data_IF_378071215744
#
_entry.id   IF_378071215744
#
_cell.length_a   1.000
_cell.length_b   1.000
_cell.length_c   1.000
_cell.angle_alpha   90.00
_cell.angle_beta   90.00
_cell.angle_gamma   90.00
#
_symmetry.space_group_name_H-M   'P 1'
#
loop_
_entity.id
_entity.type
_entity.pdbx_description
1 polymer ?
#
# COMPACT_ATOMS: atom_id res chain seq x y z
N UNK A 1 -50.07 50.03 18.21
CA UNK A 1 -49.15 50.32 17.91
C UNK A 1 -47.89 48.54 16.96
N UNK A 2 -48.01 48.27 15.87
CA UNK A 2 -47.74 47.10 15.33
C UNK A 2 -46.41 46.96 15.40
N UNK A 3 -46.00 46.10 16.53
CA UNK A 3 -44.58 45.45 16.45
C UNK A 3 -43.99 44.30 14.80
N UNK A 4 -44.60 44.71 13.89
CA UNK A 4 -44.20 43.79 13.03
C UNK A 4 -43.38 44.59 11.32
N UNK A 5 -42.78 45.73 12.05
CA UNK A 5 -42.14 46.35 10.67
C UNK A 5 -40.42 46.05 11.53
N UNK A 6 -40.15 44.82 11.75
CA UNK A 6 -38.65 44.72 11.54
C UNK A 6 -39.10 43.51 11.05
N UNK A 7 -38.69 43.40 9.77
CA UNK A 7 -38.01 42.27 8.95
C UNK A 7 -36.89 41.30 9.40
N UNK A 8 -37.08 39.89 9.57
CA UNK A 8 -36.32 39.27 10.22
C UNK A 8 -35.07 39.15 9.01
N UNK A 9 -34.24 39.98 9.09
CA UNK A 9 -32.93 39.63 7.63
C UNK A 9 -33.00 37.75 7.93
N UNK A 10 -32.99 36.98 6.91
CA UNK A 10 -32.33 36.03 6.61
C UNK A 10 -30.69 35.97 6.27
N UNK A 11 -30.43 34.74 7.12
CA UNK A 11 -29.07 34.59 7.72
C UNK A 11 -27.88 34.69 6.20
N UNK A 12 -28.22 34.72 5.16
CA UNK A 12 -27.50 35.20 3.79
C UNK A 12 -27.35 36.25 3.54
N UNK A 13 -28.21 37.06 4.22
CA UNK A 13 -28.40 38.80 3.72
C UNK A 13 -27.84 39.05 5.30
N UNK A 14 -27.27 38.58 6.23
CA UNK A 14 -26.47 38.83 7.36
C UNK A 14 -25.11 38.58 6.90
N UNK A 15 -24.71 37.11 6.19
CA UNK A 15 -23.41 36.75 6.27
C UNK A 15 -22.82 37.67 4.65
N UNK A 16 -23.59 38.41 4.21
CA UNK A 16 -23.55 38.93 2.89
C UNK A 16 -22.31 40.61 3.05
N UNK A 17 -22.60 40.83 4.59
CA UNK A 17 -21.98 42.17 5.26
C UNK A 17 -20.68 41.77 5.48
N UNK A 18 -20.60 40.43 5.59
CA UNK A 18 -19.13 39.94 5.97
C UNK A 18 -18.45 39.62 4.68
N UNK A 19 -19.01 39.99 3.38
CA UNK A 19 -17.97 39.91 2.23
C UNK A 19 -16.69 40.79 2.15
N UNK A 20 -15.53 40.48 1.74
CA UNK A 20 -14.20 41.21 2.05
C UNK A 20 -14.19 41.88 0.66
N UNK A 21 -14.34 43.29 0.15
CA UNK A 21 -14.43 43.79 -0.95
C UNK A 21 -13.04 43.66 -1.52
N UNK A 22 -12.03 43.77 -1.28
CA UNK A 22 -11.01 42.96 -1.60
C UNK A 22 -10.35 41.40 -2.26
N UNK A 23 -10.92 40.61 -1.62
CA UNK A 23 -10.75 38.82 -1.71
C UNK A 23 -12.07 38.36 -1.75
N UNK A 24 -13.60 39.02 -1.70
CA UNK A 24 -14.82 38.58 -1.95
C UNK A 24 -14.77 37.13 -1.15
N UNK A 25 -13.74 36.92 -0.03
CA UNK A 25 -14.05 36.31 1.14
C UNK A 25 -14.58 36.71 2.30
N UNK A 26 -15.48 35.46 3.32
CA UNK A 26 -16.17 36.29 4.04
C UNK A 26 -14.68 36.57 5.03
N UNK A 27 -15.42 37.76 5.67
CA UNK A 27 -14.58 38.61 7.35
C UNK A 27 -15.13 37.47 8.17
N UNK A 28 -14.11 36.76 9.04
CA UNK A 28 -13.95 36.59 10.03
C UNK A 28 -12.94 37.10 11.31
N UNK A 29 -13.89 37.31 12.35
CA UNK A 29 -12.70 37.87 13.54
C UNK A 29 -11.74 37.16 13.82
N UNK A 30 -10.57 37.97 13.85
CA UNK A 30 -10.72 39.50 14.14
C UNK A 30 -11.23 40.45 12.63
N UNK A 31 -12.05 41.19 13.12
CA UNK A 31 -12.69 41.99 12.18
C UNK A 31 -12.34 43.31 12.16
N UNK A 32 -11.62 43.97 10.48
CA UNK A 32 -11.06 45.22 10.74
C UNK A 32 -11.95 45.95 9.96
N UNK A 33 -11.89 47.67 9.95
CA UNK A 33 -12.86 48.63 9.96
C UNK A 33 -11.73 49.81 9.55
N UNK A 34 -12.21 50.93 8.34
CA UNK A 34 -11.78 51.94 8.43
C UNK A 34 -12.20 52.78 9.56
N UNK A 35 -11.98 54.12 9.19
CA UNK A 35 -12.19 55.11 10.49
C UNK A 35 -13.55 55.36 9.83
N UNK A 36 -14.14 55.33 9.04
CA UNK A 36 -15.76 54.99 8.48
C UNK A 36 -16.36 53.93 8.11
N UNK A 37 -15.93 52.70 9.08
CA UNK A 37 -16.38 52.23 9.57
C UNK A 37 -17.25 50.85 8.59
N UNK A 38 -15.95 51.01 7.45
CA UNK A 38 -16.23 49.55 6.14
C UNK A 38 -14.99 48.09 6.67
N UNK A 39 -15.86 47.24 6.54
CA UNK A 39 -14.83 45.86 7.10
C UNK A 39 -13.79 46.08 5.87
N UNK A 40 -12.83 45.30 6.40
CA UNK A 40 -11.93 44.26 5.32
C UNK A 40 -11.30 43.17 6.46
N UNK A 41 -10.74 42.32 5.28
CA UNK A 41 -10.51 40.96 6.37
C UNK A 41 -8.98 41.15 6.34
N UNK A 42 -8.38 40.38 7.90
CA UNK A 42 -6.88 40.97 8.14
C UNK A 42 -6.16 40.77 7.50
N UNK A 43 -6.46 39.81 5.97
CA UNK A 43 -5.47 39.24 5.46
C UNK A 43 -5.04 40.69 4.31
N UNK A 44 -6.07 41.04 3.49
CA UNK A 44 -6.40 42.50 2.49
C UNK A 44 -5.83 43.37 3.22
N UNK A 45 -5.97 43.96 4.85
CA UNK A 45 -5.35 44.75 5.37
C UNK A 45 -3.70 45.29 5.60
N UNK A 46 -3.57 44.30 5.02
CA UNK A 46 -1.68 44.21 5.29
C UNK A 46 -1.02 44.02 3.67
N UNK A 47 -1.70 44.23 3.07
CA UNK A 47 -1.51 44.78 1.56
C UNK A 47 -2.20 46.16 0.98
N UNK A 48 -2.69 46.65 1.88
CA UNK A 48 -3.79 47.91 1.40
C UNK A 48 -3.84 49.05 2.60
N UNK A 49 -2.96 50.13 2.20
CA UNK A 49 -2.71 51.58 2.97
C UNK A 49 -4.90 52.38 2.71
N UNK A 50 -5.06 52.21 1.91
CA UNK A 50 -6.17 52.61 1.36
C UNK A 50 -7.54 52.25 1.76
N UNK A 51 -8.64 52.88 1.95
CA UNK A 51 -9.91 51.80 2.20
C UNK A 51 -10.39 51.61 0.75
N UNK A 52 -10.83 50.25 0.48
CA UNK A 52 -11.37 49.73 -1.09
C UNK A 52 -12.78 50.55 -1.36
N UNK A 53 -13.50 50.92 -0.06
CA UNK A 53 -14.72 51.41 -0.14
C UNK A 53 -14.83 52.86 -0.40
N UNK A 54 -14.40 53.54 0.74
CA UNK A 54 -14.42 54.97 0.76
C UNK A 54 -13.33 55.60 0.55
N UNK A 55 -11.98 55.07 -0.10
CA UNK A 55 -11.25 55.97 -0.46
C UNK A 55 -10.06 56.27 0.47
N UNK A 56 -9.84 56.35 1.68
CA UNK A 56 -9.85 56.99 3.44
C UNK A 56 -8.26 56.11 3.69
N UNK A 57 -7.37 56.90 4.22
CA UNK A 57 -6.30 56.72 4.47
C UNK A 57 -6.79 55.41 5.59
N UNK A 58 -6.14 54.50 5.56
CA UNK A 58 -6.21 53.30 7.45
C UNK A 58 -4.91 53.57 7.80
N UNK A 59 -5.01 54.19 8.89
CA UNK A 59 -3.97 54.79 9.61
C UNK A 59 -3.68 53.89 10.67
N UNK A 60 -4.93 52.89 11.27
CA UNK A 60 -4.41 52.23 12.07
C UNK A 60 -5.00 50.76 11.90
N UNK A 61 -4.83 50.12 13.04
CA UNK A 61 -5.81 48.66 12.88
C UNK A 61 -7.18 48.23 13.45
N UNK A 62 -8.30 48.86 13.27
CA UNK A 62 -9.05 49.29 13.99
C UNK A 62 -10.20 47.86 14.11
N UNK A 63 -10.35 47.77 15.29
CA UNK A 63 -11.23 45.93 15.07
C UNK A 63 -12.53 46.35 15.13
N UNK A 64 -13.78 46.50 15.27
CA UNK A 64 -14.89 46.48 14.93
C UNK A 64 -15.79 44.72 16.11
N UNK A 65 -15.17 45.03 17.41
CA UNK A 65 -15.61 44.39 18.56
C UNK A 65 -17.36 44.35 18.28
N UNK A 66 -18.06 44.89 17.91
CA UNK A 66 -19.68 45.05 17.60
C UNK A 66 -20.05 44.11 16.41
N UNK A 67 -19.02 43.84 15.05
CA UNK A 67 -19.35 43.12 14.31
C UNK A 67 -18.56 41.77 14.53
N UNK A 68 -17.58 41.27 15.31
CA UNK A 68 -17.01 40.23 15.87
C UNK A 68 -18.41 39.69 16.56
N UNK A 69 -19.50 40.13 17.29
CA UNK A 69 -20.43 39.95 18.59
C UNK A 69 -21.41 39.15 17.37
N UNK A 70 -21.30 40.21 16.21
CA UNK A 70 -22.78 39.28 15.20
C UNK A 70 -22.35 38.18 14.55
N UNK A 71 -21.43 38.23 14.42
CA UNK A 71 -20.42 37.35 13.48
C UNK A 71 -20.65 36.09 14.24
N UNK A 72 -20.64 35.91 15.67
CA UNK A 72 -21.25 34.82 16.63
C UNK A 72 -22.07 34.46 16.83
N UNK A 73 -23.02 34.61 16.03
CA UNK A 73 -24.56 34.65 15.48
C UNK A 73 -25.46 34.19 14.46
N UNK A 74 -24.18 34.35 13.10
CA UNK A 74 -24.28 34.13 11.55
C UNK A 74 -23.49 32.86 11.23
N UNK A 75 -24.24 32.17 10.31
CA UNK A 75 -23.87 30.80 9.64
C UNK A 75 -23.27 31.09 8.38
N UNK A 76 -21.66 31.14 7.83
CA UNK A 76 -21.61 31.09 7.19
C UNK A 76 -21.02 30.09 6.40
N UNK A 77 -21.26 30.09 5.08
CA UNK A 77 -21.21 28.84 4.20
C UNK A 77 -19.63 28.77 3.87
N UNK A 78 -19.49 26.95 3.57
CA UNK A 78 -18.10 26.61 3.38
C UNK A 78 -17.94 27.46 1.76
N UNK A 79 -16.22 27.82 2.57
CA UNK A 79 -15.79 28.29 0.96
C UNK A 79 -15.41 27.20 -0.16
N UNK A 80 -15.63 25.87 0.01
CA UNK A 80 -16.19 25.09 -1.08
C UNK A 80 -17.50 24.95 -1.57
N UNK A 81 -18.43 25.92 -1.50
CA UNK A 81 -19.87 25.67 -1.18
C UNK A 81 -20.03 25.70 -3.06
N UNK A 82 -18.98 26.35 -3.87
CA UNK A 82 -18.97 26.18 -5.35
C UNK A 82 -19.26 25.26 -5.89
N UNK A 83 -18.17 24.39 -5.16
CA UNK A 83 -17.66 22.54 -5.50
C UNK A 83 -18.99 21.45 -5.11
N UNK A 84 -19.90 21.99 -4.48
CA UNK A 84 -20.73 21.10 -3.62
C UNK A 84 -21.14 21.04 -2.57
N UNK A 85 -20.48 21.61 -1.28
CA UNK A 85 -20.45 21.87 -0.05
C UNK A 85 -21.64 23.01 0.46
N UNK A 86 -22.56 21.97 1.08
CA UNK A 86 -23.91 22.85 1.63
C UNK A 86 -23.94 23.68 2.91
N UNK A 87 -22.53 22.92 3.59
CA UNK A 87 -22.69 22.99 5.22
C UNK A 87 -22.58 24.41 5.35
N UNK A 88 -23.22 25.06 6.14
CA UNK A 88 -23.14 26.38 6.89
C UNK A 88 -22.62 26.39 8.28
N UNK A 89 -21.63 27.00 8.55
CA UNK A 89 -21.22 26.71 10.47
C UNK A 89 -20.38 28.42 10.97
N UNK A 90 -21.03 28.48 12.27
CA UNK A 90 -20.19 29.50 12.76
C UNK A 90 -18.65 29.81 12.32
N UNK A 91 -18.71 30.99 12.50
CA UNK A 91 -16.85 31.00 12.65
C UNK A 91 -16.23 30.64 13.37
N UNK A 92 -16.41 29.75 14.72
CA UNK A 92 -15.45 29.11 15.33
C UNK A 92 -15.19 27.54 14.44
N UNK A 93 -16.34 27.07 13.96
CA UNK A 93 -16.29 25.95 13.55
C UNK A 93 -15.72 25.45 12.02
N UNK A 94 -16.15 27.04 11.28
CA UNK A 94 -15.67 26.92 10.15
C UNK A 94 -14.43 26.67 9.62
N UNK A 95 -13.25 26.96 10.21
CA UNK A 95 -11.86 26.71 9.62
C UNK A 95 -11.72 25.44 9.97
N UNK A 96 -12.18 24.51 11.22
CA UNK A 96 -11.60 23.14 11.40
C UNK A 96 -12.62 22.37 9.93
N UNK A 97 -13.64 22.80 10.15
CA UNK A 97 -14.68 22.01 8.63
C UNK A 97 -13.80 22.41 7.59
N UNK A 98 -13.36 23.60 7.35
CA UNK A 98 -12.88 24.04 5.78
C UNK A 98 -11.47 22.88 5.23
N UNK A 99 -10.90 23.23 6.39
CA UNK A 99 -9.51 22.15 6.36
C UNK A 99 -9.22 20.65 6.23
N UNK A 100 -11.00 20.23 6.92
CA UNK A 100 -11.37 18.96 6.68
C UNK A 100 -12.76 18.36 5.84
N UNK A 101 -12.82 19.47 4.27
CA UNK A 101 -14.06 19.24 3.94
C UNK A 101 -14.10 18.50 3.02
N UNK A 102 -14.88 17.58 2.00
CA UNK A 102 -14.37 16.75 1.43
C UNK A 102 -14.93 17.15 0.11
N UNK A 103 -15.14 18.34 -0.07
CA UNK A 103 -14.97 19.27 -1.04
C UNK A 103 -14.06 20.13 -1.40
N UNK A 104 -13.21 19.66 -0.74
CA UNK A 104 -11.70 20.98 -1.05
C UNK A 104 -11.28 20.02 -2.25
N UNK A 105 -10.22 21.26 -3.34
CA UNK A 105 -10.17 20.54 -4.02
C UNK A 105 -8.38 19.25 -3.75
N UNK A 106 -8.47 18.77 -4.24
CA UNK A 106 -6.37 18.08 -3.88
C UNK A 106 -5.61 18.45 -4.46
N UNK A 107 -4.47 19.15 -4.30
CA UNK A 107 -3.39 20.05 -4.87
C UNK A 107 -2.67 18.50 -5.60
N UNK A 108 -1.75 19.41 -6.29
CA UNK A 108 -0.88 18.22 -7.09
C UNK A 108 0.05 17.75 -5.85
N UNK A 109 -0.01 16.28 -5.71
CA UNK A 109 0.47 15.66 -4.41
C UNK A 109 2.14 15.74 -4.37
N UNK A 110 2.92 16.11 -5.60
CA UNK A 110 4.22 15.75 -6.44
C UNK A 110 4.99 16.68 -5.48
N UNK A 111 6.07 16.24 -4.75
CA UNK A 111 7.21 16.85 -4.04
C UNK A 111 8.00 17.85 -4.74
N UNK A 112 8.74 18.95 -4.33
CA UNK A 112 9.39 19.76 -5.13
C UNK A 112 9.11 20.76 -6.01
N UNK A 113 7.86 20.86 -6.70
CA UNK A 113 7.84 20.63 -7.88
C UNK A 113 6.77 22.43 -7.52
N UNK A 114 7.42 23.36 -8.73
CA UNK A 114 6.39 24.66 -8.61
C UNK A 114 4.90 24.74 -8.92
N UNK A 115 4.32 23.46 -9.02
CA UNK A 115 3.36 22.92 -9.16
C UNK A 115 1.77 23.47 -9.05
N UNK A 116 1.44 24.45 -9.17
CA UNK A 116 -0.23 25.09 -8.57
C UNK A 116 -1.82 24.36 -9.35
N UNK A 117 -1.14 22.99 -9.84
CA UNK A 117 -2.39 22.34 -10.03
C UNK A 117 -3.42 22.29 -9.00
N UNK A 118 -4.64 22.38 -9.13
CA UNK A 118 -5.96 21.83 -8.30
C UNK A 118 -7.16 21.77 -8.93
N UNK A 119 -7.34 20.34 -8.44
CA UNK A 119 -8.69 19.78 -8.85
C UNK A 119 -9.54 18.77 -7.64
N UNK A 120 -10.38 18.47 -8.88
CA UNK A 120 -10.85 16.92 -8.30
C UNK A 120 -10.26 15.61 -8.15
N UNK A 121 -10.38 14.59 -7.39
CA UNK A 121 -9.69 13.68 -7.20
C UNK A 121 -9.16 12.55 -8.66
N UNK A 122 -10.77 12.86 -9.11
CA UNK A 122 -10.59 12.17 -10.86
C UNK A 122 -9.56 12.61 -11.43
N UNK A 123 -9.06 13.33 -11.64
CA UNK A 123 -8.54 14.72 -12.72
C UNK A 123 -7.05 14.70 -11.85
N UNK A 124 -6.46 13.68 -10.89
CA UNK A 124 -4.96 13.70 -10.12
C UNK A 124 -4.07 13.18 -10.94
N UNK A 125 -4.24 11.77 -11.17
CA UNK A 125 -3.53 10.79 -12.47
C UNK A 125 -3.91 11.44 -13.45
N UNK A 126 -4.48 11.88 -14.49
CA UNK A 126 -4.21 12.52 -15.45
C UNK A 126 -3.80 13.98 -15.79
N UNK A 127 -3.43 14.32 -14.52
CA UNK A 127 -2.60 15.60 -14.21
C UNK A 127 -1.37 15.04 -14.53
N UNK A 128 -0.73 14.45 -13.32
CA UNK A 128 0.45 13.38 -13.25
C UNK A 128 0.47 13.06 -14.59
N UNK A 129 0.19 12.03 -15.15
CA UNK A 129 0.30 11.77 -16.33
C UNK A 129 1.16 13.11 -17.34
N UNK A 130 0.19 13.98 -17.66
CA UNK A 130 0.49 15.29 -18.56
C UNK A 130 1.42 15.84 -18.09
N UNK A 131 1.85 16.44 -16.88
CA UNK A 131 2.45 17.60 -16.64
C UNK A 131 3.29 17.52 -15.82
N UNK A 132 3.87 15.70 -15.07
CA UNK A 132 5.25 15.27 -14.23
C UNK A 132 5.23 13.85 -15.69
N UNK A 133 5.58 14.15 -16.39
CA UNK A 133 5.97 13.02 -17.02
C UNK A 133 7.46 11.84 -16.80
N UNK A 134 7.72 12.42 -15.82
CA UNK A 134 9.56 11.82 -15.51
C UNK A 134 9.02 11.09 -14.42
N UNK A 135 7.61 11.21 -13.77
CA UNK A 135 7.42 10.28 -12.45
C UNK A 135 7.14 8.64 -13.53
N UNK A 136 7.99 7.72 -13.36
CA UNK A 136 7.29 6.18 -13.40
C UNK A 136 6.83 5.34 -12.95
N UNK A 137 5.50 4.87 -13.19
CA UNK A 137 4.46 3.98 -12.94
C UNK A 137 5.44 2.57 -13.23
N UNK A 138 4.79 2.09 -11.97
CA UNK A 138 4.83 0.06 -12.25
C UNK A 138 3.46 -0.26 -11.62
N UNK A 139 3.62 -1.73 -12.21
CA UNK A 139 2.25 -2.50 -11.98
C UNK A 139 2.50 -3.63 -10.91
N UNK A 140 1.66 -3.91 -9.96
CA UNK A 140 2.19 -4.75 -9.04
C UNK A 140 1.93 -4.52 -7.66
N UNK A 141 1.61 -5.61 -6.76
CA UNK A 141 1.60 -5.63 -5.38
C UNK A 141 2.95 -5.59 -4.89
N UNK A 142 4.09 -5.90 -4.95
CA UNK A 142 5.20 -6.14 -4.73
C UNK A 142 5.82 -5.43 -5.83
N UNK A 143 7.18 -4.23 -5.51
CA UNK A 143 8.24 -3.79 -6.61
C UNK A 143 9.58 -3.41 -5.94
N UNK A 144 10.67 -3.22 -6.38
CA UNK A 144 11.87 -2.23 -6.19
C UNK A 144 11.25 -1.06 -6.51
N UNK A 145 11.40 0.31 -5.79
CA UNK A 145 11.60 1.46 -6.01
C UNK A 145 13.44 2.06 -5.87
N UNK A 146 13.81 1.93 -7.22
CA UNK A 146 15.45 2.24 -7.07
C UNK A 146 15.68 3.79 -6.74
N UNK A 147 16.46 4.64 -5.80
CA UNK A 147 16.31 6.34 -5.93
C UNK A 147 18.18 6.46 -6.30
N UNK A 148 17.91 6.46 -7.15
CA UNK A 148 19.13 7.08 -8.32
C UNK A 148 20.48 7.92 -7.54
N UNK A 149 21.71 7.87 -7.42
CA UNK A 149 22.33 9.07 -6.73
C UNK A 149 21.99 9.72 -5.41
N UNK A 150 21.85 8.62 -4.54
CA UNK A 150 21.59 9.32 -3.28
C UNK A 150 22.35 10.44 -2.49
N UNK A 151 23.82 10.11 -2.51
CA UNK A 151 25.32 10.66 -2.90
C UNK A 151 24.88 12.53 -3.17
N UNK A 152 23.91 12.44 -3.87
CA UNK A 152 23.99 14.08 -4.65
C UNK A 152 23.43 15.60 -3.32
N UNK A 153 24.09 16.04 -3.64
CA UNK A 153 24.58 17.13 -2.35
C UNK A 153 23.03 18.04 -2.48
N UNK A 154 22.57 18.52 -1.22
CA UNK A 154 21.36 19.11 -1.12
C UNK A 154 20.34 18.32 -0.61
N UNK A 155 19.01 19.13 -0.85
CA UNK A 155 17.76 18.72 -1.26
C UNK A 155 17.32 17.70 -2.14
N UNK A 156 17.01 16.69 -2.35
CA UNK A 156 16.41 15.78 -3.33
C UNK A 156 15.30 15.16 -2.98
N UNK A 157 14.25 15.06 -4.02
CA UNK A 157 13.51 14.39 -4.02
C UNK A 157 13.04 13.14 -4.93
N UNK A 158 13.24 11.84 -5.00
CA UNK A 158 12.20 10.76 -5.76
C UNK A 158 11.06 10.46 -5.47
N UNK A 159 10.30 10.06 -6.60
CA UNK A 159 8.96 9.88 -6.78
C UNK A 159 8.58 8.55 -7.64
N UNK A 160 7.96 8.16 -7.48
CA UNK A 160 7.05 6.81 -8.01
C UNK A 160 5.61 6.49 -7.85
N UNK A 161 5.07 6.25 -9.09
CA UNK A 161 4.11 5.83 -8.28
C UNK A 161 3.43 4.21 -9.02
N UNK A 162 2.84 3.67 -7.99
CA UNK A 162 2.54 2.34 -7.75
C UNK A 162 0.95 1.69 -7.82
N UNK A 163 0.80 0.98 -8.96
CA UNK A 163 -0.66 0.63 -9.25
C UNK A 163 -0.95 -0.62 -8.95
N UNK A 164 -1.89 -0.64 -7.83
CA UNK A 164 -2.37 -2.24 -7.47
C UNK A 164 -3.72 -1.81 -6.96
N UNK A 165 -4.63 -3.52 -6.85
CA UNK A 165 -5.68 -3.50 -6.46
C UNK A 165 -6.68 -2.33 -6.73
N UNK A 166 -6.55 -1.77 -8.16
CA UNK A 166 -7.44 -0.62 -8.61
C UNK A 166 -7.07 0.43 -7.91
N UNK A 167 -6.08 1.15 -7.03
CA UNK A 167 -5.75 2.07 -6.80
C UNK A 167 -4.55 2.77 -7.29
N UNK A 168 -3.97 3.99 -7.01
CA UNK A 168 -2.47 4.24 -7.44
C UNK A 168 -1.97 4.92 -5.86
N UNK A 169 -0.85 4.75 -6.12
CA UNK A 169 -0.03 4.92 -4.75
C UNK A 169 1.13 5.53 -4.98
N UNK A 170 1.68 7.06 -4.78
CA UNK A 170 2.77 7.41 -4.44
C UNK A 170 3.97 7.45 -3.38
N UNK A 171 5.05 6.95 -4.00
CA UNK A 171 6.08 6.68 -3.02
C UNK A 171 6.94 8.23 -3.64
N UNK A 172 7.33 8.20 -1.98
CA UNK A 172 8.00 9.35 -1.69
C UNK A 172 9.57 9.40 -1.08
N UNK A 173 10.62 9.13 -1.59
CA UNK A 173 11.81 9.61 -0.72
C UNK A 173 12.38 10.67 -0.60
N UNK A 174 12.21 11.80 0.44
CA UNK A 174 12.86 12.95 0.65
C UNK A 174 13.90 13.30 1.43
N UNK A 175 14.94 13.84 0.90
CA UNK A 175 16.14 14.34 1.52
C UNK A 175 16.18 15.29 2.00
N UNK A 176 16.00 15.75 3.14
CA UNK A 176 16.36 16.83 3.84
C UNK A 176 17.71 17.15 4.96
N UNK A 177 18.02 18.35 4.64
CA UNK A 177 19.10 18.71 5.69
C UNK A 177 18.52 19.43 7.06
N UNK A 178 18.78 19.02 7.85
CA UNK A 178 18.39 19.32 9.41
C UNK A 178 19.50 19.79 10.54
N UNK A 179 19.81 20.91 10.86
CA UNK A 179 21.21 21.30 11.75
C UNK A 179 22.36 20.52 11.28
N UNK A 180 22.72 20.65 9.91
CA UNK A 180 24.12 20.23 9.45
C UNK A 180 24.23 18.13 9.44
N UNK A 181 22.95 18.03 9.51
CA UNK A 181 22.65 16.28 9.28
C UNK A 181 21.91 16.28 8.10
N UNK A 182 21.81 15.35 6.93
CA UNK A 182 21.19 14.97 6.06
C UNK A 182 20.19 13.54 6.59
N UNK A 183 19.34 13.75 6.27
CA UNK A 183 17.99 12.79 6.85
C UNK A 183 17.22 12.20 5.55
N UNK A 184 16.66 10.67 5.13
CA UNK A 184 16.02 10.32 4.90
C UNK A 184 14.44 10.56 4.94
N UNK A 185 13.57 10.66 4.13
CA UNK A 185 12.15 10.02 4.78
C UNK A 185 11.37 9.60 3.68
N UNK A 186 11.04 8.46 3.91
CA UNK A 186 10.18 7.47 2.88
C UNK A 186 8.78 7.31 2.99
N UNK A 187 7.38 7.80 2.26
CA UNK A 187 6.53 7.88 2.56
C UNK A 187 5.55 7.19 1.59
N UNK A 188 4.48 6.31 1.62
CA UNK A 188 3.63 6.14 0.62
C UNK A 188 2.59 6.93 0.62
N UNK A 189 1.87 7.16 -0.24
CA UNK A 189 0.77 7.67 -0.06
C UNK A 189 -0.26 7.35 -1.02
N UNK A 190 -1.98 7.26 -1.28
CA UNK A 190 -2.71 6.25 -2.11
C UNK A 190 -3.02 8.30 -2.56
N UNK A 191 -3.25 7.65 -3.94
CA UNK A 191 -4.13 8.78 -4.47
C UNK A 191 -5.46 8.86 -4.23
N UNK A 192 -6.38 8.64 -3.23
CA UNK A 192 -7.82 8.37 -2.68
C UNK A 192 -7.80 9.38 -0.98
N UNK A 193 -9.01 8.73 -0.25
CA UNK A 193 -9.11 9.32 0.48
C UNK A 193 -8.73 8.51 1.75
N UNK A 194 -8.73 9.00 3.01
CA UNK A 194 -8.60 8.74 4.21
C UNK A 194 -8.83 7.07 4.21
N UNK A 195 -10.40 6.99 4.28
CA UNK A 195 -11.12 5.58 4.24
C UNK A 195 -10.61 4.73 3.27
N UNK A 196 -10.41 5.20 2.02
CA UNK A 196 -9.53 4.16 0.96
C UNK A 196 -8.43 4.10 1.84
N UNK A 197 -7.57 4.86 1.81
CA UNK A 197 -6.06 4.46 2.97
C UNK A 197 -6.44 3.75 4.15
N UNK A 198 -7.37 3.29 4.82
CA UNK A 198 -7.24 2.78 6.13
C UNK A 198 -7.50 1.28 5.28
N UNK A 199 -7.54 0.76 4.42
CA UNK A 199 -7.99 -0.18 3.74
C UNK A 199 -6.85 -0.82 2.75
N UNK A 200 -5.28 -0.49 3.59
CA UNK A 200 -4.29 -0.81 2.86
C UNK A 200 -3.36 -0.49 3.54
N UNK A 201 -2.37 -1.73 4.15
CA UNK A 201 -1.02 -1.42 4.50
C UNK A 201 0.25 -1.56 3.54
N UNK A 202 0.78 -0.47 3.54
CA UNK A 202 2.79 -0.54 2.86
C UNK A 202 3.92 -1.15 3.51
N UNK A 203 4.48 -1.62 3.48
CA UNK A 203 5.78 -2.24 3.57
C UNK A 203 7.08 -1.39 3.45
N UNK A 204 8.12 -0.79 4.15
CA UNK A 204 9.12 -0.65 2.59
C UNK A 204 10.40 -1.17 3.35
N UNK A 205 11.26 -1.88 2.76
CA UNK A 205 12.36 -2.83 3.25
C UNK A 205 13.59 -2.09 2.48
N UNK A 206 14.76 -1.62 3.10
CA UNK A 206 16.29 -1.96 2.72
C UNK A 206 16.60 -3.29 3.20
N UNK A 207 17.43 -4.06 2.11
CA UNK A 207 17.76 -4.90 2.58
C UNK A 207 19.21 -4.90 2.10
N UNK A 208 20.31 -5.42 2.57
CA UNK A 208 21.61 -5.25 2.14
C UNK A 208 22.46 -6.70 2.96
N UNK A 209 23.32 -6.59 2.91
CA UNK A 209 24.25 -7.77 3.30
C UNK A 209 24.01 -8.50 4.25
N UNK A 210 23.73 -9.70 5.06
CA UNK A 210 22.72 -10.22 6.34
C UNK A 210 22.44 -8.92 6.96
N UNK A 211 21.50 -7.61 6.47
CA UNK A 211 20.73 -6.82 7.26
C UNK A 211 19.67 -6.81 6.80
N UNK A 212 18.65 -6.17 7.08
CA UNK A 212 16.97 -5.55 6.83
C UNK A 212 16.77 -4.59 7.97
N UNK A 213 15.99 -3.62 7.38
CA UNK A 213 15.22 -2.55 7.89
C UNK A 213 14.24 -2.57 6.80
N UNK A 214 12.79 -2.78 8.17
CA UNK A 214 11.18 -2.65 7.74
C UNK A 214 10.82 -1.95 8.46
N UNK A 215 9.69 -1.27 7.88
CA UNK A 215 8.71 -0.35 8.03
C UNK A 215 7.45 -0.52 7.51
N UNK A 216 6.24 -0.52 8.10
CA UNK A 216 5.00 -0.74 7.58
C UNK A 216 3.90 0.39 8.48
N UNK A 217 2.87 0.64 7.71
CA UNK A 217 2.18 2.02 8.18
C UNK A 217 1.07 1.40 7.06
N UNK A 218 -0.07 2.04 7.47
CA UNK A 218 -0.97 2.72 6.63
C UNK A 218 -0.42 4.02 5.82
N UNK A 219 -0.81 3.77 4.38
CA UNK A 219 -0.75 4.96 3.34
C UNK A 219 -1.06 6.23 3.91
N UNK A 220 -1.04 7.26 3.66
CA UNK A 220 -1.38 8.58 3.70
C UNK A 220 -2.26 9.02 2.86
N UNK A 221 -3.32 9.73 2.94
CA UNK A 221 -4.49 10.21 1.63
C UNK A 221 -3.50 11.11 1.18
N UNK A 222 -3.15 11.57 -0.26
CA UNK A 222 -2.52 12.79 -0.91
C UNK A 222 -3.36 14.45 -0.24
N UNK A 223 -4.64 13.86 0.34
CA UNK A 223 -5.16 15.52 1.27
C UNK A 223 -4.58 15.73 2.04
N UNK A 224 -3.73 14.71 2.96
CA UNK A 224 -2.99 15.72 3.99
C UNK A 224 -1.50 15.92 3.64
N UNK A 225 -1.28 15.22 2.58
CA UNK A 225 0.71 15.63 2.30
C UNK A 225 1.21 14.50 2.34
N UNK A 226 2.67 15.20 2.40
CA UNK A 226 4.14 13.80 3.03
C UNK A 226 4.26 14.73 3.80
N UNK A 227 3.75 16.42 4.29
CA UNK A 227 4.64 16.98 5.18
C UNK A 227 4.34 16.81 6.36
N UNK A 228 3.11 16.50 6.79
CA UNK A 228 2.68 16.07 8.22
C UNK A 228 3.27 15.13 9.01
N UNK A 229 3.50 14.10 7.75
CA UNK A 229 4.18 12.55 8.47
C UNK A 229 6.14 12.42 8.30
N UNK A 230 6.55 13.42 7.24
CA UNK A 230 7.75 14.04 7.36
C UNK A 230 7.93 15.17 9.14
N UNK A 231 6.71 15.78 9.17
CA UNK A 231 7.53 16.80 10.28
C UNK A 231 7.25 16.07 11.44
N UNK A 232 6.61 14.90 11.86
CA UNK A 232 5.96 13.94 12.91
C UNK A 232 7.24 12.89 12.72
N UNK A 233 7.76 12.90 11.65
CA UNK A 233 8.30 11.56 11.93
C UNK A 233 7.31 10.31 11.41
N UNK A 234 6.32 10.84 11.64
CA UNK A 234 5.39 8.96 11.33
C UNK A 234 5.62 8.63 9.84
N UNK A 235 7.07 8.12 9.53
CA UNK A 235 7.90 7.31 8.02
C UNK A 235 9.05 6.91 8.68
N UNK A 236 9.49 6.05 7.53
CA UNK A 236 10.45 5.20 7.61
C UNK A 236 11.61 6.36 7.37
N UNK A 237 12.28 6.65 8.61
CA UNK A 237 13.39 7.75 8.51
C UNK A 237 14.86 7.00 8.74
N UNK A 238 15.80 7.62 7.90
CA UNK A 238 17.34 7.19 7.93
C UNK A 238 18.16 8.26 7.51
N UNK A 239 19.55 7.98 8.43
CA UNK A 239 20.55 9.00 7.92
C UNK A 239 21.62 8.78 6.86
N UNK A 240 22.33 9.21 6.46
CA UNK A 240 23.37 9.01 5.05
C UNK A 240 24.19 7.88 5.43
N UNK A 241 24.43 7.97 6.65
CA UNK A 241 25.30 6.56 6.92
C UNK A 241 24.85 5.36 6.78
N UNK A 242 23.27 5.37 7.01
CA UNK A 242 22.03 3.81 7.37
C UNK A 242 22.27 3.40 5.54
N UNK A 243 21.99 4.87 5.07
CA UNK A 243 21.42 4.67 3.48
C UNK A 243 22.72 4.24 2.63
N UNK A 244 24.05 4.76 3.17
CA UNK A 244 25.29 3.81 2.41
C UNK A 244 25.70 2.37 2.66
N UNK A 245 24.56 2.07 3.92
CA UNK A 245 24.86 0.69 3.99
C UNK A 245 24.25 -0.52 3.12
N UNK A 246 22.73 0.61 2.93
CA UNK A 246 22.09 -0.42 2.13
C UNK A 246 22.31 0.04 0.29
N UNK A 247 22.87 1.04 0.02
CA UNK A 247 23.21 0.97 -1.75
C UNK A 247 24.04 0.79 -1.74
N UNK A 248 23.63 0.53 -3.55
CA UNK A 248 25.22 -0.06 -4.13
C UNK A 248 25.34 0.76 -5.21
N UNK A 249 26.66 1.23 -5.96
CA UNK A 249 26.88 2.30 -6.86
C UNK A 249 26.15 3.64 -6.36
N UNK A 250 25.65 3.61 -5.63
CA UNK A 250 25.19 5.41 -5.37
C UNK A 250 23.85 5.47 -5.60
N UNK A 251 22.93 3.96 -5.64
CA UNK A 251 22.11 3.67 -5.66
C UNK A 251 21.12 3.53 -4.74
N UNK A 252 20.01 3.47 -4.30
CA UNK A 252 19.44 2.79 -3.38
C UNK A 252 17.85 2.20 -3.37
N UNK A 253 17.95 0.40 -3.44
CA UNK A 253 16.78 0.01 -3.71
C UNK A 253 16.08 -0.23 -2.49
N UNK A 254 14.79 0.09 -2.42
CA UNK A 254 13.93 0.13 -1.44
C UNK A 254 12.37 -0.82 -1.93
N UNK A 255 12.18 -1.97 -0.90
CA UNK A 255 11.38 -2.76 -1.64
C UNK A 255 10.35 -2.57 -1.20
N UNK A 256 8.88 -2.17 -1.75
CA UNK A 256 7.77 -1.81 -1.52
C UNK A 256 6.61 -2.58 -1.85
N UNK A 257 6.05 -3.00 -0.59
CA UNK A 257 4.91 -4.02 -0.81
C UNK A 257 3.06 -3.63 -0.41
N UNK A 258 2.20 -3.73 -1.18
CA UNK A 258 0.97 -3.01 -0.83
C UNK A 258 0.23 -4.17 -0.20
N UNK A 259 -0.54 -3.91 0.46
CA UNK A 259 -1.01 -5.49 0.72
C UNK A 259 -2.76 -4.53 1.56
N UNK A 260 -3.97 -5.47 1.08
CA UNK A 260 -4.76 -5.18 1.94
C UNK A 260 -4.89 -5.42 3.63
N UNK A 261 -5.90 -4.54 4.78
CA UNK A 261 -5.42 -4.59 6.05
C UNK A 261 -6.21 -6.05 6.52
N UNK A 262 -6.80 -6.73 5.60
CA UNK A 262 -7.63 -7.62 6.24
C UNK A 262 -6.77 -8.77 6.76
N UNK A 263 -6.03 -9.41 6.90
CA UNK A 263 -5.03 -10.60 7.38
C UNK A 263 -4.93 -10.02 9.12
N UNK A 264 -5.37 -10.21 10.07
CA UNK A 264 -5.22 -10.15 11.42
C UNK A 264 -5.15 -11.45 12.21
N UNK A 265 -3.91 -11.74 12.52
CA UNK A 265 -4.05 -13.38 13.12
C UNK A 265 -2.85 -12.98 14.60
N UNK A 266 -3.74 -13.59 15.83
CA UNK A 266 -2.73 -13.70 16.83
C UNK A 266 -2.49 -12.50 17.73
N UNK A 267 -3.41 -11.55 17.61
CA UNK A 267 -2.83 -10.17 17.83
C UNK A 267 -1.61 -9.32 17.25
N UNK A 268 -1.32 -9.87 16.35
CA UNK A 268 -0.34 -9.42 15.45
C UNK A 268 -0.98 -9.25 13.95
N UNK A 269 -0.12 -7.65 13.29
CA UNK A 269 -0.81 -7.49 11.55
C UNK A 269 0.06 -8.60 11.12
N UNK A 270 -0.59 -8.81 10.34
CA UNK A 270 0.17 -9.85 9.36
C UNK A 270 0.56 -9.18 8.03
N UNK A 271 1.98 -8.78 8.44
CA UNK A 271 3.11 -8.51 7.94
C UNK A 271 2.99 -8.63 6.15
N UNK A 272 3.13 -7.63 5.46
CA UNK A 272 3.31 -7.34 3.93
C UNK A 272 3.75 -7.68 3.58
N UNK A 273 4.17 -8.99 2.38
CA UNK A 273 4.82 -9.16 1.37
C UNK A 273 4.41 -11.19 2.09
N UNK A 274 4.02 -11.67 2.60
CA UNK A 274 3.38 -12.96 3.64
C UNK A 274 2.53 -13.05 2.18
N UNK A 275 2.22 -12.48 1.43
CA UNK A 275 1.09 -13.36 0.43
C UNK A 275 1.15 -14.73 -0.05
N UNK A 276 2.63 -15.16 -0.06
CA UNK A 276 2.88 -16.86 -0.21
C UNK A 276 3.15 -16.99 0.66
N UNK A 277 3.39 -17.45 2.17
CA UNK A 277 3.71 -17.50 3.10
C UNK A 277 1.89 -17.27 4.17
N UNK A 278 0.72 -16.89 3.90
CA UNK A 278 -0.17 -17.19 4.41
C UNK A 278 -1.06 -18.20 3.87
N UNK A 279 -1.16 -18.75 3.03
CA UNK A 279 -1.94 -20.61 2.99
C UNK A 279 -1.18 -21.13 4.02
N UNK A 280 -0.04 -20.93 4.44
CA UNK A 280 0.17 -21.77 5.27
C UNK A 280 0.12 -21.46 7.31
N UNK A 281 0.47 -20.47 7.37
CA UNK A 281 0.36 -20.04 8.70
C UNK A 281 -0.94 -19.55 9.36
N UNK A 282 -2.07 -19.64 8.48
CA UNK A 282 -3.31 -19.37 8.77
C UNK A 282 -3.70 -21.07 9.32
N UNK A 283 -2.94 -21.75 9.78
CA UNK A 283 -3.04 -23.51 9.93
C UNK A 283 -2.34 -23.08 11.67
N UNK A 284 -2.52 -21.94 12.30
CA UNK A 284 -2.18 -22.20 13.67
C UNK A 284 -2.94 -20.80 13.99
N UNK A 285 -4.23 -20.70 14.44
CA UNK A 285 -4.66 -19.86 15.57
C UNK A 285 -5.53 -19.28 14.78
N UNK A 286 -6.86 -19.42 14.27
CA UNK A 286 -7.63 -18.25 14.19
C UNK A 286 -8.30 -17.59 15.39
N UNK A 287 -7.29 -16.11 15.68
CA UNK A 287 -7.69 -14.92 16.97
C UNK A 287 -8.44 -13.46 16.24
N UNK A 288 -9.30 -13.73 14.93
CA UNK A 288 -10.15 -12.61 14.37
C UNK A 288 -11.00 -13.34 12.95
N UNK A 289 -12.25 -12.87 12.79
CA UNK A 289 -13.02 -13.21 12.16
C UNK A 289 -12.97 -12.92 10.93
N UNK A 290 -12.93 -13.18 10.01
CA UNK A 290 -12.63 -12.44 8.39
C UNK A 290 -14.44 -11.91 8.22
N UNK A 291 -14.74 -10.82 8.30
CA UNK A 291 -16.47 -10.86 8.44
C UNK A 291 -16.65 -10.11 7.00
N UNK A 292 -16.10 -9.94 5.95
CA UNK A 292 -16.24 -9.56 4.45
C UNK A 292 -15.47 -9.61 3.99
N UNK A 293 -14.86 -10.46 2.60
CA UNK A 293 -14.53 -10.93 1.43
C UNK A 293 -14.99 -10.24 0.20
N UNK A 294 -14.08 -9.33 -0.48
CA UNK A 294 -14.06 -8.88 -1.82
C UNK A 294 -15.32 -9.53 -2.30
N UNK A 295 -16.42 -8.91 -3.09
CA UNK A 295 -17.27 -9.76 -4.24
C UNK A 295 -16.66 -9.25 -5.32
N UNK A 296 -16.12 -10.57 -5.70
CA UNK A 296 -15.00 -10.82 -7.58
C UNK A 296 -15.54 -12.08 -8.01
N UNK A 297 -16.25 -11.16 -8.98
CA UNK A 297 -16.94 -12.26 -10.71
C UNK A 297 -16.05 -12.93 -10.89
N UNK A 298 -14.35 -12.64 -11.34
CA UNK A 298 -13.54 -13.27 -11.49
C UNK A 298 -13.40 -14.48 -11.68
N UNK A 299 -13.82 -15.72 -12.84
CA UNK A 299 -13.58 -16.81 -12.47
C UNK A 299 -12.26 -17.08 -12.37
N UNK A 300 -10.95 -16.28 -12.71
CA UNK A 300 -9.84 -16.77 -12.18
C UNK A 300 -9.11 -16.57 -10.69
N UNK A 301 -10.21 -16.16 -10.34
CA UNK A 301 -9.85 -15.78 -8.72
C UNK A 301 -10.28 -16.78 -7.81
N UNK A 302 -11.28 -18.09 -8.55
CA UNK A 302 -12.21 -19.33 -7.79
C UNK A 302 -10.64 -20.22 -7.25
N UNK A 303 -11.39 -21.02 -6.61
CA UNK A 303 -10.32 -22.25 -5.84
C UNK A 303 -11.16 -23.60 -5.54
N UNK A 304 -10.02 -24.31 -6.02
CA UNK A 304 -10.70 -25.82 -5.40
C UNK A 304 -9.88 -25.78 -3.88
N UNK A 305 -10.93 -26.49 -3.21
CA UNK A 305 -10.44 -26.97 -1.59
C UNK A 305 -9.99 -28.71 -1.82
N UNK A 306 -9.40 -28.79 -0.85
CA UNK A 306 -8.58 -30.47 -0.76
C UNK A 306 -10.12 -31.14 -0.60
N UNK A 307 -11.28 -31.10 -0.88
CA UNK A 307 -12.24 -32.04 -0.56
C UNK A 307 -13.22 -31.52 -1.86
N UNK A 308 -12.92 -31.25 -2.86
CA UNK A 308 -13.22 -31.13 -4.11
C UNK A 308 -14.37 -29.89 -4.12
N UNK A 309 -14.48 -29.09 -3.89
CA UNK A 309 -15.32 -27.55 -3.76
C UNK A 309 -14.96 -26.77 -3.88
N UNK A 310 -15.71 -26.23 -4.84
CA UNK A 310 -15.39 -24.65 -5.63
C UNK A 310 -15.82 -23.72 -4.75
N UNK A 311 -14.73 -23.15 -4.48
CA UNK A 311 -15.36 -21.40 -3.75
C UNK A 311 -14.60 -20.29 -4.88
N UNK A 312 -15.67 -19.15 -4.43
CA UNK A 312 -15.64 -18.11 -4.52
C UNK A 312 -14.22 -17.21 -4.66
N UNK A 313 -13.65 -17.60 -3.78
CA UNK A 313 -12.00 -16.82 -3.68
C UNK A 313 -11.02 -17.93 -2.69
N UNK A 314 -10.57 -17.97 -2.17
CA UNK A 314 -9.53 -18.00 -1.29
C UNK A 314 -9.58 -17.29 -0.38
N UNK A 315 -10.43 -15.92 0.11
CA UNK A 315 -11.00 -15.35 0.73
C UNK A 315 -11.62 -16.24 1.76
N UNK A 316 -13.02 -16.77 0.50
CA UNK A 316 -14.41 -17.43 1.35
C UNK A 316 -13.98 -18.46 1.65
N UNK A 317 -12.97 -19.30 1.50
CA UNK A 317 -13.04 -20.47 1.74
C UNK A 317 -12.22 -20.62 3.03
N UNK A 318 -11.11 -19.50 3.19
CA UNK A 318 -10.83 -19.35 4.73
C UNK A 318 -11.29 -19.09 5.88
N UNK A 319 -12.27 -17.77 5.40
CA UNK A 319 -13.41 -17.37 5.68
C UNK A 319 -14.43 -18.47 6.51
N UNK A 320 -14.71 -19.31 5.75
CA UNK A 320 -15.45 -20.42 6.26
C UNK A 320 -15.02 -21.85 7.42
N UNK A 321 -13.38 -21.38 7.15
CA UNK A 321 -12.37 -22.67 7.61
C UNK A 321 -12.66 -21.62 8.83
N UNK A 322 -12.57 -20.65 9.22
CA UNK A 322 -12.06 -19.76 10.13
C UNK A 322 -13.56 -19.60 11.17
N UNK A 323 -14.60 -19.69 10.20
CA UNK A 323 -15.67 -19.61 11.01
C UNK A 323 -16.27 -20.82 12.11
N UNK A 324 -15.87 -22.09 10.78
CA UNK A 324 -16.03 -23.43 11.66
C UNK A 324 -15.18 -23.74 13.08
N UNK A 325 -13.84 -23.06 12.95
CA UNK A 325 -12.78 -22.82 13.81
C UNK A 325 -13.09 -22.08 15.41
N UNK A 326 -13.91 -21.12 14.90
CA UNK A 326 -14.23 -20.59 16.15
C UNK A 326 -15.69 -20.81 16.77
N UNK A 327 -16.20 -21.55 16.06
CA UNK A 327 -17.89 -22.79 16.55
C UNK A 327 -17.33 -23.92 17.41
N UNK A 328 -15.94 -23.95 18.10
CA UNK A 328 -15.76 -25.03 18.76
C UNK A 328 -16.48 -25.03 20.16
N UNK A 329 -16.93 -23.91 20.29
CA UNK A 329 -17.81 -24.49 21.80
C UNK A 329 -19.62 -24.43 21.34
N UNK A 330 -19.77 -23.89 20.07
CA UNK A 330 -21.15 -24.50 19.85
C UNK A 330 -21.92 -25.41 19.62
N UNK A 331 -22.68 -25.79 20.12
CA UNK A 331 -22.93 -27.72 20.28
C UNK A 331 -23.96 -27.88 19.04
N UNK A 332 -24.22 -26.95 18.30
CA UNK A 332 -25.33 -27.32 17.38
C UNK A 332 -24.76 -26.09 15.99
N UNK A 333 -23.27 -26.29 15.51
CA UNK A 333 -23.67 -25.98 13.73
C UNK A 333 -24.07 -26.84 13.10
N UNK A 334 -24.98 -26.32 12.20
CA UNK A 334 -25.79 -27.55 11.23
C UNK A 334 -24.80 -27.02 9.97
N UNK A 335 -23.78 -26.70 10.12
CA UNK A 335 -22.95 -26.00 8.88
C UNK A 335 -21.72 -26.38 8.96
N UNK A 336 -20.68 -26.82 9.97
CA UNK A 336 -19.83 -26.70 10.26
C UNK A 336 -19.14 -28.36 10.61
N UNK A 337 -18.81 -28.86 9.84
CA UNK A 337 -18.01 -30.04 9.90
C UNK A 337 -16.94 -30.63 10.55
N UNK A 338 -16.31 -31.78 11.09
CA UNK A 338 -15.04 -31.44 11.44
C UNK A 338 -14.15 -31.44 9.99
N UNK A 339 -14.35 -31.84 8.61
CA UNK A 339 -13.74 -31.72 7.67
C UNK A 339 -13.55 -30.11 7.43
N UNK A 340 -14.56 -29.45 7.39
CA UNK A 340 -14.72 -27.77 6.93
C UNK A 340 -13.78 -27.36 7.90
N UNK A 341 -13.36 -27.49 9.21
CA UNK A 341 -12.18 -27.44 10.23
C UNK A 341 -10.22 -27.82 9.74
N UNK A 342 -10.30 -28.54 8.84
CA UNK A 342 -8.93 -29.23 7.96
C UNK A 342 -9.23 -28.40 6.73
N UNK A 343 -10.49 -27.89 6.06
CA UNK A 343 -10.39 -27.54 4.50
C UNK A 343 -9.22 -26.47 4.30
N UNK A 344 -8.61 -26.42 3.26
CA UNK A 344 -7.49 -25.28 2.68
C UNK A 344 -7.75 -25.65 1.20
N UNK A 345 -7.03 -24.67 0.80
CA UNK A 345 -6.69 -24.68 -0.94
C UNK A 345 -5.68 -26.30 -1.54
N UNK A 346 -6.63 -26.70 -2.82
CA UNK A 346 -5.91 -27.81 -3.39
C UNK A 346 -4.80 -26.89 -4.23
N UNK A 347 -5.78 -26.26 -5.25
CA UNK A 347 -5.00 -25.73 -6.31
C UNK A 347 -6.46 -24.18 -6.36
N UNK A 348 -5.73 -23.47 -7.82
CA UNK A 348 -6.35 -22.12 -7.94
C UNK A 348 -7.11 -22.48 -9.06
N UNK A 349 -8.44 -22.04 -8.92
CA UNK A 349 -9.16 -22.21 -10.50
C UNK A 349 -10.40 -23.13 -9.56
N UNK A 350 -11.34 -23.28 -10.65
CA UNK A 350 -12.89 -24.31 -10.38
C UNK A 350 -12.30 -25.81 -10.26
N UNK A 351 -12.83 -26.16 -8.89
CA UNK A 351 -12.86 -27.45 -9.58
C UNK A 351 -12.76 -28.48 -10.50
N UNK A 352 -12.07 -29.38 -11.24
CA UNK A 352 -12.09 -30.21 -12.07
C UNK A 352 -11.66 -31.79 -11.71
N UNK A 353 -12.11 -32.31 -12.39
CA UNK A 353 -11.43 -34.08 -13.06
C UNK A 353 -10.29 -34.00 -13.16
N UNK A 354 -9.55 -34.86 -12.26
CA UNK A 354 -7.92 -34.58 -12.61
C UNK A 354 -7.44 -35.92 -13.03
N UNK A 355 -7.37 -36.31 -14.43
CA UNK A 355 -6.72 -37.78 -14.56
C UNK A 355 -5.79 -38.29 -13.39
N UNK A 356 -5.62 -39.29 -13.12
CA UNK A 356 -4.52 -39.66 -12.11
C UNK A 356 -3.02 -40.00 -13.01
N UNK A 357 -2.31 -39.46 -11.89
CA UNK A 357 -1.04 -40.01 -13.03
C UNK A 357 -0.73 -41.10 -13.00
N UNK A 358 0.02 -40.85 -14.55
CA UNK A 358 0.27 -42.37 -15.48
C UNK A 358 1.85 -42.70 -15.37
N UNK A 359 2.31 -43.57 -14.95
CA UNK A 359 3.88 -44.32 -14.92
C UNK A 359 4.64 -43.58 -15.80
N UNK A 360 4.06 -43.73 -16.83
CA UNK A 360 4.94 -43.13 -18.26
C UNK A 360 5.38 -41.11 -17.65
N UNK A 361 4.32 -40.95 -17.28
CA UNK A 361 4.21 -39.16 -17.78
C UNK A 361 5.00 -39.05 -16.33
N UNK A 362 4.91 -39.35 -15.32
CA UNK A 362 5.45 -39.48 -14.24
C UNK A 362 7.14 -39.44 -14.22
N UNK A 363 7.58 -40.58 -15.28
CA UNK A 363 9.08 -40.75 -15.51
C UNK A 363 9.96 -39.47 -16.01
N UNK A 364 9.20 -39.40 -17.04
CA UNK A 364 9.79 -37.63 -17.73
C UNK A 364 9.19 -36.52 -16.84
N UNK A 365 8.29 -36.20 -15.73
CA UNK A 365 8.22 -35.46 -14.89
C UNK A 365 9.26 -34.59 -14.34
N UNK A 366 10.31 -34.98 -13.42
CA UNK A 366 11.30 -34.50 -13.08
C UNK A 366 12.07 -33.34 -14.07
N UNK A 367 12.17 -34.06 -15.41
CA UNK A 367 12.83 -33.56 -16.73
C UNK A 367 12.35 -32.42 -17.13
N UNK A 368 10.94 -31.97 -17.04
CA UNK A 368 10.17 -31.05 -17.65
C UNK A 368 10.23 -30.04 -16.82
N UNK A 369 10.12 -30.66 -15.77
CA UNK A 369 10.13 -29.86 -13.82
C UNK A 369 11.59 -28.84 -14.15
N UNK A 370 12.09 -29.30 -14.27
CA UNK A 370 13.81 -28.86 -14.45
C UNK A 370 13.64 -27.97 -15.83
N UNK A 371 13.53 -28.77 -16.93
CA UNK A 371 13.62 -27.29 -18.29
C UNK A 371 12.80 -26.08 -18.10
N UNK A 372 11.40 -26.22 -16.69
CA UNK A 372 10.60 -25.20 -16.97
C UNK A 372 11.62 -24.31 -15.25
N UNK A 373 11.91 -24.87 -13.93
CA UNK A 373 12.79 -23.97 -13.59
C UNK A 373 14.08 -23.17 -14.05
N UNK A 374 14.64 -23.57 -15.38
CA UNK A 374 16.20 -23.19 -15.79
C UNK A 374 14.96 -21.95 -16.81
N UNK A 375 13.76 -22.32 -16.95
CA UNK A 375 13.12 -21.13 -17.75
C UNK A 375 12.53 -19.80 -16.80
N UNK A 376 12.02 -20.62 -15.44
CA UNK A 376 11.76 -19.24 -15.12
C UNK A 376 13.07 -18.79 -14.13
N UNK A 377 14.46 -19.37 -13.87
CA UNK A 377 15.23 -18.97 -13.17
C UNK A 377 16.33 -17.92 -14.37
N UNK A 378 16.17 -18.27 -15.53
CA UNK A 378 16.24 -17.38 -16.96
C UNK A 378 15.63 -15.87 -16.96
N UNK A 379 13.96 -16.31 -16.88
CA UNK A 379 13.28 -14.28 -16.72
C UNK A 379 13.36 -14.15 -15.40
N UNK A 380 13.50 -15.03 -14.25
CA UNK A 380 13.81 -14.04 -13.23
C UNK A 380 15.01 -13.09 -13.25
N UNK A 381 15.23 -11.99 -12.64
CA UNK A 381 15.72 -11.21 -12.36
C UNK A 381 17.28 -12.20 -11.48
N UNK A 382 17.80 -13.10 -11.60
CA UNK A 382 18.56 -13.48 -10.26
C UNK A 382 19.97 -13.51 -11.32
N UNK A 383 20.79 -12.96 -11.03
CA UNK A 383 22.61 -13.17 -10.85
C UNK A 383 23.00 -14.65 -10.23
N UNK A 384 24.00 -15.64 -10.89
CA UNK A 384 24.43 -16.09 -10.25
C UNK A 384 26.16 -15.78 -9.99
N UNK A 385 26.68 -15.03 -8.67
CA UNK A 385 28.23 -14.99 -8.88
C UNK A 385 29.04 -15.93 -9.11
N UNK A 386 29.37 -15.86 -10.91
CA UNK A 386 30.56 -16.87 -10.91
C UNK A 386 29.78 -18.45 -10.95
N UNK A 387 29.05 -18.52 -12.46
CA UNK A 387 30.09 -19.81 -13.54
C UNK A 387 30.60 -19.50 -14.18
N UNK A 388 31.60 -19.79 -14.57
CA UNK A 388 32.72 -19.65 -15.83
C UNK A 388 32.01 -20.94 -16.60
N UNK A 389 31.30 -20.66 -17.60
CA UNK A 389 30.85 -21.59 -19.01
C UNK A 389 30.90 -23.21 -18.80
N UNK A 390 29.86 -23.41 -17.59
CA UNK A 390 29.31 -24.78 -18.65
C UNK A 390 28.05 -25.06 -18.58
N UNK A 391 27.55 -25.43 -19.41
CA UNK A 391 25.86 -25.85 -20.33
C UNK A 391 25.00 -26.48 -18.90
N UNK A 392 26.22 -27.63 -18.67
CA UNK A 392 25.88 -28.93 -17.68
C UNK A 392 25.60 -28.28 -16.21
N UNK A 393 26.16 -27.27 -16.09
CA UNK A 393 25.80 -26.65 -14.50
C UNK A 393 24.50 -25.58 -14.27
N UNK A 394 23.63 -24.95 -15.20
CA UNK A 394 23.26 -24.38 -15.33
C UNK A 394 21.58 -24.57 -14.63
N UNK A 395 20.86 -25.93 -14.89
CA UNK A 395 20.07 -26.18 -14.46
C UNK A 395 19.93 -27.08 -13.07
N UNK A 396 21.05 -26.98 -12.52
CA UNK A 396 21.74 -26.79 -11.17
C UNK A 396 21.60 -26.11 -10.42
N UNK A 397 22.11 -24.92 -11.04
CA UNK A 397 21.58 -23.45 -10.12
C UNK A 397 20.16 -22.52 -9.92
N UNK A 398 19.69 -23.56 -11.15
CA UNK A 398 17.69 -23.14 -10.98
C UNK A 398 17.45 -23.97 -10.27
N UNK A 399 17.50 -25.06 -9.74
CA UNK A 399 16.60 -26.15 -8.92
C UNK A 399 17.54 -25.78 -7.09
N UNK A 400 18.75 -25.39 -7.13
CA UNK A 400 18.79 -25.05 -5.79
C UNK A 400 18.08 -23.66 -5.63
N UNK A 401 18.42 -22.52 -6.56
CA UNK A 401 17.43 -21.28 -6.57
C UNK A 401 16.26 -22.08 -6.28
N UNK A 402 15.45 -22.18 -6.58
CA UNK A 402 13.84 -22.24 -6.63
C UNK A 402 13.94 -23.29 -4.81
N UNK A 403 14.91 -24.33 -4.59
CA UNK A 403 14.83 -24.87 -3.13
C UNK A 403 15.27 -23.59 -2.43
N UNK A 404 15.90 -22.76 -2.33
CA UNK A 404 16.13 -21.05 -1.64
C UNK A 404 14.72 -20.61 -1.30
N UNK A 405 14.03 -20.66 -2.83
CA UNK A 405 12.92 -19.32 -3.02
C UNK A 405 11.60 -20.17 -1.98
N UNK A 406 11.61 -21.69 -1.95
CA UNK A 406 10.94 -22.40 -1.47
C UNK A 406 10.96 -22.22 0.56
N UNK A 407 12.06 -22.23 0.62
CA UNK A 407 12.73 -22.48 1.89
C UNK A 407 12.41 -20.82 2.95
N UNK A 408 11.39 -20.65 3.23
CA UNK A 408 10.95 -18.92 3.75
C UNK A 408 10.79 -19.15 5.03
N UNK A 409 10.25 -19.84 6.09
CA UNK A 409 9.47 -19.27 6.74
C UNK A 409 9.22 -21.15 7.74
N UNK A 410 9.73 -21.22 8.83
CA UNK A 410 11.05 -20.34 9.19
C UNK A 410 12.37 -20.89 8.10
N UNK A 411 13.48 -20.45 7.97
CA UNK A 411 15.20 -20.78 7.18
C UNK A 411 15.42 -21.48 7.84
N UNK A 412 14.81 -23.05 7.50
CA UNK A 412 15.70 -23.70 8.21
C UNK A 412 16.23 -25.13 7.06
N UNK A 413 16.22 -24.56 6.31
CA UNK A 413 17.03 -25.39 5.27
C UNK A 413 16.33 -26.91 4.75
N UNK A 414 15.04 -26.67 5.44
CA UNK A 414 14.54 -27.60 4.68
C UNK A 414 13.22 -27.45 3.59
N UNK A 415 12.62 -27.73 3.08
CA UNK A 415 10.96 -27.51 2.49
C UNK A 415 10.16 -28.57 3.06
N UNK A 416 9.41 -28.35 3.75
CA UNK A 416 8.23 -28.37 4.10
C UNK A 416 7.11 -28.55 3.11
N UNK A 417 6.04 -29.45 2.81
CA UNK A 417 4.94 -29.41 2.44
C UNK A 417 4.26 -28.70 2.19
N UNK A 418 4.26 -27.61 3.23
CA UNK A 418 3.24 -26.54 3.10
C UNK A 418 4.18 -25.46 2.30
N UNK A 419 5.26 -25.34 2.38
CA UNK A 419 6.38 -24.58 1.79
C UNK A 419 6.52 -24.95 0.05
N UNK A 420 5.97 -26.29 -0.22
CA UNK A 420 5.70 -26.70 -1.73
C UNK A 420 4.31 -26.29 -2.31
N UNK A 421 3.69 -25.51 -1.95
CA UNK A 421 2.23 -25.02 -2.15
C UNK A 421 2.08 -24.02 -3.43
N UNK A 422 3.15 -23.20 -3.22
CA UNK A 422 3.13 -22.29 -4.10
C UNK A 422 4.08 -22.83 -5.88
N UNK A 423 4.39 -24.02 -6.01
CA UNK A 423 4.42 -25.29 -6.91
C UNK A 423 3.31 -26.04 -7.15
N UNK A 424 2.99 -26.48 -5.76
CA UNK A 424 1.77 -27.34 -6.48
C UNK A 424 0.24 -26.82 -6.87
N UNK A 425 -0.15 -25.64 -6.23
CA UNK A 425 -1.50 -25.02 -5.97
C UNK A 425 -1.72 -24.31 -7.83
N UNK A 426 -0.54 -23.94 -8.49
CA UNK A 426 -0.49 -23.27 -9.61
C UNK A 426 -0.83 -23.77 -10.71
N UNK A 427 0.00 -25.10 -10.49
CA UNK A 427 0.49 -26.51 -11.03
C UNK A 427 -0.44 -27.52 -11.78
N UNK A 428 -1.18 -27.59 -10.64
CA UNK A 428 -2.04 -29.22 -10.36
C UNK A 428 -2.94 -29.34 -11.25
N UNK A 429 -3.77 -28.49 -11.65
CA UNK A 429 -4.94 -28.90 -12.73
C UNK A 429 -4.42 -28.61 -13.78
N UNK A 430 -2.97 -28.15 -14.21
CA UNK A 430 -2.55 -28.78 -15.73
C UNK A 430 -1.42 -29.79 -15.84
N UNK A 431 -1.18 -30.16 -14.46
CA UNK A 431 0.02 -31.18 -14.86
C UNK A 431 -0.09 -32.14 -13.44
N UNK A 432 -1.29 -33.18 -13.67
CA UNK A 432 -1.33 -33.76 -12.45
C UNK A 432 -0.67 -34.64 -11.99
N UNK A 433 0.43 -34.47 -12.60
CA UNK A 433 1.56 -36.09 -11.45
C UNK A 433 2.02 -34.40 -10.44
N UNK A 434 2.48 -33.47 -10.41
CA UNK A 434 2.99 -33.00 -9.87
C UNK A 434 3.07 -33.46 -8.25
N UNK A 435 1.71 -33.15 -7.76
CA UNK A 435 1.82 -34.20 -6.01
C UNK A 435 2.02 -35.30 -6.26
N UNK A 436 2.39 -36.24 -7.25
CA UNK A 436 2.86 -37.82 -6.85
C UNK A 436 4.37 -37.56 -6.65
N UNK A 437 4.81 -36.34 -7.78
CA UNK A 437 6.10 -36.14 -8.29
C UNK A 437 6.78 -35.69 -6.60
N UNK A 438 5.85 -34.57 -6.19
CA UNK A 438 6.46 -33.57 -4.60
C UNK A 438 6.49 -34.77 -3.39
N UNK A 439 5.38 -35.33 -3.45
CA UNK A 439 5.60 -36.56 -2.30
C UNK A 439 6.79 -36.91 -2.71
N UNK A 440 6.96 -38.14 -4.09
CA UNK A 440 7.91 -38.71 -4.03
C UNK A 440 9.49 -38.39 -4.07
N UNK A 441 9.34 -36.76 -3.54
CA UNK A 441 10.70 -36.41 -3.28
C UNK A 441 11.31 -36.22 -1.62
N UNK A 442 9.87 -36.87 -0.92
CA UNK A 442 10.34 -36.91 0.25
C UNK A 442 10.71 -38.44 0.61
N UNK A 443 11.77 -38.87 0.27
CA UNK A 443 12.41 -40.51 0.32
C UNK A 443 12.72 -41.30 1.51
N UNK A 444 12.56 -40.32 2.47
CA UNK A 444 12.55 -40.72 4.09
C UNK A 444 11.22 -40.62 4.72
N UNK A 445 10.09 -40.01 4.21
CA UNK A 445 8.40 -39.72 5.01
C UNK A 445 8.85 -39.43 5.92
N UNK A 446 10.04 -38.17 6.28
CA UNK A 446 9.92 -36.82 7.61
C UNK A 446 9.00 -35.52 7.08
N UNK A 447 8.79 -35.83 5.95
CA UNK A 447 7.64 -34.75 5.67
C UNK A 447 8.26 -33.11 5.44
N UNK A 448 10.12 -33.56 5.42
CA UNK A 448 10.79 -32.57 5.37
C UNK A 448 11.93 -33.07 4.10
N UNK A 449 11.79 -32.20 2.88
CA UNK A 449 12.57 -32.10 1.87
C UNK A 449 13.68 -31.46 2.18
N UNK A 450 14.72 -32.26 2.42
CA UNK A 450 16.66 -31.47 2.04
C UNK A 450 16.74 -31.44 1.47
N UNK A 451 17.88 -30.25 0.60
CA UNK A 451 18.71 -30.14 -0.40
C UNK A 451 18.72 -30.94 -1.44
N UNK A 452 19.49 -32.20 -0.79
CA UNK A 452 20.10 -33.29 -1.20
C UNK A 452 18.55 -34.18 -2.20
N UNK A 453 17.62 -34.32 -1.30
CA UNK A 453 16.55 -34.98 -1.73
C UNK A 453 15.53 -34.26 -2.77
N UNK A 454 15.60 -33.11 -2.74
CA UNK A 454 15.03 -32.71 -3.84
C UNK A 454 16.39 -32.37 -5.15
N UNK A 455 17.33 -32.39 -5.07
CA UNK A 455 18.13 -32.49 -6.12
C UNK A 455 18.01 -34.12 -6.57
N UNK A 456 18.32 -35.17 -5.53
CA UNK A 456 18.28 -35.92 -6.27
C UNK A 456 16.60 -36.50 -7.04
N UNK A 457 15.96 -35.83 -6.48
CA UNK A 457 14.42 -36.21 -7.08
C UNK A 457 14.40 -35.07 -8.61
N UNK A 458 14.97 -34.58 -8.95
CA UNK A 458 15.29 -33.94 -10.08
C UNK A 458 16.33 -34.21 -10.71
N UNK A 459 16.83 -35.62 -10.62
CA UNK A 459 18.03 -36.20 -10.81
C UNK A 459 18.77 -35.64 -11.36
N UNK A 460 19.62 -34.40 -10.30
CA UNK A 460 20.91 -34.35 -9.61
C UNK A 460 21.82 -34.83 -9.14
N UNK A 461 23.35 -35.03 -8.81
CA UNK A 461 24.10 -36.53 -8.00
C UNK A 461 24.24 -35.51 -6.74
N UNK A 462 24.16 -36.24 -5.55
CA UNK A 462 24.60 -35.64 -4.30
C UNK A 462 25.58 -34.35 -4.42
N UNK A 463 26.58 -35.05 -4.76
CA UNK A 463 27.88 -34.18 -4.86
C UNK A 463 27.76 -32.73 -5.68
N UNK A 464 26.85 -32.56 -6.45
CA UNK A 464 26.37 -31.22 -6.95
C UNK A 464 25.69 -30.35 -6.29
N UNK A 465 24.86 -31.06 -5.19
CA UNK A 465 24.13 -30.27 -4.20
C UNK A 465 24.36 -29.49 -3.10
N UNK A 466 25.55 -28.44 -3.77
CA UNK A 466 25.84 -27.51 -2.59
C UNK A 466 25.05 -26.48 -2.11
N UNK A 467 24.76 -25.75 -0.82
CA UNK A 467 24.35 -25.23 -0.66
C UNK A 467 24.53 -23.67 -0.53
N UNK A 468 24.05 -23.11 -2.10
CA UNK A 468 24.31 -22.21 -2.55
C UNK A 468 23.64 -20.82 -2.43
N UNK A 469 22.63 -20.81 -1.41
CA UNK A 469 21.25 -19.87 -1.46
C UNK A 469 21.89 -18.15 -1.48
N UNK A 470 23.37 -18.02 -0.42
CA UNK A 470 23.89 -16.84 -0.61
C UNK A 470 24.45 -16.44 -2.04
N UNK A 471 24.49 -17.40 -2.74
CA UNK A 471 25.18 -16.80 -4.44
C UNK A 471 23.87 -16.09 -5.23
N UNK A 472 22.87 -16.41 -5.21
CA UNK A 472 21.60 -15.79 -5.79
C UNK A 472 21.22 -14.65 -5.46
N UNK A 473 21.36 -13.22 -6.51
CA UNK A 473 21.15 -12.41 -5.91
C UNK A 473 20.32 -12.00 -7.11
N UNK A 474 19.03 -11.06 -6.54
CA UNK A 474 18.30 -10.21 -7.40
C UNK A 474 18.93 -9.14 -8.62
N UNK A 475 18.76 -9.16 -9.79
CA UNK A 475 19.74 -8.04 -10.82
C UNK A 475 18.22 -6.70 -10.78
N UNK A 476 18.85 -5.57 -10.05
CA UNK A 476 18.38 -4.60 -10.26
C UNK A 476 17.66 -4.41 -11.62
#
# INVERSE_FOLDING_TARGET
MDSSLFGKKSNSELASLFECPVCFEYILPPILQCQNGHLVCQTCRKMITTCPTCRVQITSNIRNLQMEKVASSVYFPCKYSILGCKTQLLYQDKPGHEEACTHKPYICPCPGTSCKWQGPIDQVMPHLMSQHKSITTLEGEDIVFLATDINLSGAVDWVMIQSCFSHHFMLVLEKQEKNGRQQFYAVVQIIGSEKQAENFIYRLELSGHKRRLVWEATPKSIHDGVQTAINTNDCLVFDTTLAQRFSENGNLGINVTICPPKMYCNNEWIKCGALLLLVVVASIECGGAITECPQNDDLRRRVCSNYNETWQSDCHLMKHRCDCLEQVNAVDSKYCTYEHKHMHIDYYGECKDIEPCRDEVLEDFPRRMRDWLDSIISLSRVEVTNSKQDMEHKWIDAIIWKFCDLDKEPHDRYVSRHELFPLRAPLLSMESCISDFLDGCDANDDHKITLVEWGKCLGASPDEMQDKCNQFISKA
#
